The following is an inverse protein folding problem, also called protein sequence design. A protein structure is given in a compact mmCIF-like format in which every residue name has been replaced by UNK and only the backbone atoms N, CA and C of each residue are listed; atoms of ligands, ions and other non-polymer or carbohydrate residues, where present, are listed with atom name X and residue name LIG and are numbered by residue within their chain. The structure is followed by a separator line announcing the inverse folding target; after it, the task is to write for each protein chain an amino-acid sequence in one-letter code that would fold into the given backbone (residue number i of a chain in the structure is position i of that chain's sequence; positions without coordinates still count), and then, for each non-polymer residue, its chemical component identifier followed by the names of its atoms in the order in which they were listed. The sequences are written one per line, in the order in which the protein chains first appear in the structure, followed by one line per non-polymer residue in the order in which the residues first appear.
data_IF_048515193448
#
_entry.id   IF_048515193448
#
_cell.length_a   1.000
_cell.length_b   1.000
_cell.length_c   1.000
_cell.angle_alpha   90.00
_cell.angle_beta   90.00
_cell.angle_gamma   90.00
#
_symmetry.space_group_name_H-M   'P 1'
#
loop_
_entity.id
_entity.type
_entity.pdbx_description
1 polymer ?
#
# COMPACT_ATOMS: atom_id res chain seq x y z
N UNK A 1 11.59 -5.76 -16.60
CA UNK A 1 10.63 -5.06 -16.82
C UNK A 1 9.47 -5.14 -15.87
N UNK A 2 9.29 -3.82 -14.98
CA UNK A 2 7.74 -3.99 -14.48
C UNK A 2 6.86 -3.55 -15.58
N UNK A 3 5.41 -4.90 -15.74
CA UNK A 3 4.18 -4.38 -16.40
C UNK A 3 3.12 -5.12 -15.87
N UNK A 4 2.28 -4.30 -15.17
CA UNK A 4 0.86 -4.39 -14.68
C UNK A 4 0.04 -3.68 -14.41
N UNK A 5 -0.22 -3.42 -13.28
CA UNK A 5 -1.82 -2.68 -12.82
C UNK A 5 -1.54 -2.13 -11.58
N UNK A 6 -2.40 -1.18 -11.65
CA UNK A 6 -2.41 -0.28 -9.65
C UNK A 6 -3.55 0.27 -9.61
N UNK A 7 -4.08 -0.45 -8.57
CA UNK A 7 -5.36 -0.15 -8.01
C UNK A 7 -5.72 1.13 -7.10
N UNK A 8 -5.57 2.25 -8.28
CA UNK A 8 -4.97 3.65 -7.42
C UNK A 8 -6.16 4.81 -7.16
N UNK A 9 -7.32 4.63 -7.81
CA UNK A 9 -8.19 5.00 -7.97
C UNK A 9 -9.38 5.77 -6.52
N UNK A 10 -9.73 6.78 -6.66
CA UNK A 10 -10.84 7.13 -5.30
C UNK A 10 -12.63 6.53 -5.84
N UNK A 11 -12.63 5.98 -5.13
CA UNK A 11 -14.19 5.47 -4.97
C UNK A 11 -14.17 4.19 -4.44
N UNK A 12 -15.23 3.75 -4.69
CA UNK A 12 -15.75 2.27 -4.42
C UNK A 12 -14.31 1.26 -4.59
N UNK A 13 -13.60 1.24 -3.63
CA UNK A 13 -12.53 -0.21 -4.50
C UNK A 13 -13.02 -1.50 -4.73
N UNK A 14 -12.19 -2.31 -5.63
CA UNK A 14 -12.26 -3.82 -5.88
C UNK A 14 -12.95 -4.31 -4.70
N UNK A 15 -13.73 -5.15 -5.25
CA UNK A 15 -14.58 -6.05 -4.36
C UNK A 15 -12.92 -7.42 -3.94
N UNK A 16 -12.88 -7.96 -2.99
CA UNK A 16 -11.63 -9.03 -2.73
C UNK A 16 -11.95 -9.93 -4.08
N UNK A 17 -13.09 -10.54 -4.59
CA UNK A 17 -12.78 -11.61 -5.48
C UNK A 17 -12.68 -10.48 -6.73
N UNK A 18 -12.81 -9.70 -7.54
CA UNK A 18 -12.04 -8.72 -8.27
C UNK A 18 -11.19 -8.56 -8.53
N UNK A 19 -10.15 -8.49 -7.20
CA UNK A 19 -8.96 -8.36 -6.74
C UNK A 19 -8.48 -9.81 -7.39
N UNK A 20 -8.40 -10.88 -7.13
CA UNK A 20 -8.39 -12.24 -7.62
C UNK A 20 -8.53 -12.56 -8.33
N UNK A 21 -9.56 -12.01 -9.35
CA UNK A 21 -10.25 -11.76 -10.74
C UNK A 21 -8.89 -11.51 -11.60
N UNK A 22 -8.38 -9.70 -10.97
CA UNK A 22 -7.62 -9.26 -12.16
C UNK A 22 -5.91 -9.73 -11.78
N UNK A 23 -6.00 -10.58 -10.43
CA UNK A 23 -4.66 -10.88 -10.46
C UNK A 23 -4.15 -12.30 -11.72
N UNK A 24 -5.39 -13.52 -11.64
CA UNK A 24 -5.70 -13.77 -12.33
C UNK A 24 -5.71 -14.06 -13.67
N UNK A 25 -5.86 -12.68 -14.45
CA UNK A 25 -6.09 -12.21 -15.86
C UNK A 25 -4.41 -11.60 -15.62
N UNK A 26 -3.79 -10.81 -14.79
CA UNK A 26 -2.22 -10.73 -14.99
C UNK A 26 -1.66 -11.64 -15.27
N UNK A 27 -1.61 -12.56 -14.89
CA UNK A 27 -0.95 -14.42 -14.93
C UNK A 27 -1.23 -14.66 -16.39
N UNK A 28 -2.28 -14.80 -16.91
CA UNK A 28 -2.69 -15.34 -18.32
C UNK A 28 -2.00 -14.28 -19.60
N UNK A 29 -2.30 -12.94 -19.28
CA UNK A 29 -1.49 -12.27 -19.98
C UNK A 29 -0.26 -11.72 -19.50
N UNK A 30 0.68 -12.58 -18.33
CA UNK A 30 2.13 -12.58 -18.21
C UNK A 30 2.39 -10.76 -18.07
N UNK A 31 1.32 -10.01 -17.43
CA UNK A 31 1.35 -9.27 -16.69
C UNK A 31 2.19 -9.72 -15.01
N UNK A 32 3.44 -8.76 -14.55
CA UNK A 32 4.11 -8.87 -13.63
C UNK A 32 4.49 -8.39 -12.46
N UNK A 33 2.90 -7.42 -12.16
CA UNK A 33 3.26 -6.70 -11.20
C UNK A 33 1.85 -6.25 -10.96
N UNK A 34 1.40 -6.13 -9.27
CA UNK A 34 0.07 -5.53 -9.02
C UNK A 34 0.23 -4.79 -7.77
N UNK A 35 0.31 -3.67 -7.88
CA UNK A 35 0.15 -2.10 -6.73
C UNK A 35 -1.31 -2.47 -6.38
N UNK A 36 -1.02 -2.33 -4.69
CA UNK A 36 -2.03 -2.09 -3.96
C UNK A 36 -1.98 -0.87 -3.11
N UNK A 37 -3.09 0.49 -4.38
CA UNK A 37 -3.14 1.62 -3.27
C UNK A 37 -4.18 2.03 -3.57
N UNK A 38 -5.35 1.31 -3.01
CA UNK A 38 -6.74 1.77 -3.40
C UNK A 38 -7.18 3.28 -2.46
N UNK A 39 -6.95 4.06 -2.83
CA UNK A 39 -7.38 5.61 -2.11
C UNK A 39 -8.64 5.46 -1.10
N UNK A 40 -9.98 4.54 -1.27
CA UNK A 40 -10.84 4.18 0.06
C UNK A 40 -10.68 3.39 0.74
N UNK A 41 -9.55 2.75 0.61
CA UNK A 41 -9.10 1.85 1.56
C UNK A 41 -8.52 2.72 2.99
N UNK A 42 -8.98 2.80 4.06
CA UNK A 42 -8.84 4.18 5.31
C UNK A 42 -7.42 3.58 5.67
N UNK A 43 -7.05 2.50 5.73
CA UNK A 43 -5.99 1.72 6.47
C UNK A 43 -4.47 2.51 5.78
N UNK A 44 -4.76 2.21 4.13
CA UNK A 44 -3.93 2.71 2.81
C UNK A 44 -3.10 4.03 3.31
N UNK A 45 -4.35 5.30 3.78
CA UNK A 45 -4.46 6.52 3.39
C UNK A 45 -4.38 7.34 4.92
N UNK A 46 -5.84 7.11 4.91
CA UNK A 46 -6.43 8.48 6.58
C UNK A 46 -6.15 7.86 7.55
N UNK A 47 -6.17 6.54 8.00
CA UNK A 47 -5.68 5.26 8.69
C UNK A 47 -4.35 4.94 8.73
N UNK A 48 -3.53 5.65 7.81
CA UNK A 48 -2.44 4.75 7.56
C UNK A 48 -1.83 3.95 8.85
N UNK A 49 -1.52 4.45 10.16
CA UNK A 49 -1.24 4.46 11.14
C UNK A 49 -1.69 2.74 11.97
N UNK A 50 -3.11 2.87 11.82
CA UNK A 50 -3.93 1.49 11.76
C UNK A 50 -3.33 0.31 11.04
N UNK A 51 -2.71 -0.84 12.11
CA UNK A 51 -2.84 -2.08 11.42
C UNK A 51 -3.77 -2.85 10.68
N UNK A 52 -4.04 -3.86 10.11
CA UNK A 52 -5.21 -4.31 9.79
C UNK A 52 -5.57 -5.56 10.47
N UNK A 53 -6.62 -5.90 10.85
CA UNK A 53 -7.32 -6.57 11.82
C UNK A 53 -6.86 -8.09 10.81
N UNK A 54 -7.26 -9.67 11.98
CA UNK A 54 -7.08 -10.28 11.39
C UNK A 54 -8.10 -11.01 9.94
N UNK A 55 -9.23 -10.50 10.19
CA UNK A 55 -9.99 -10.60 8.45
C UNK A 55 -9.22 -9.81 7.48
N UNK A 56 -8.84 -8.72 7.87
CA UNK A 56 -8.13 -8.29 6.63
C UNK A 56 -6.58 -8.94 6.43
N UNK A 57 -6.28 -9.06 7.41
CA UNK A 57 -4.97 -9.99 7.14
C UNK A 57 -5.14 -10.99 6.08
N UNK A 58 -6.37 -11.83 6.32
CA UNK A 58 -6.37 -12.85 5.93
C UNK A 58 -6.74 -12.99 4.47
N UNK A 59 -7.60 -11.86 4.21
CA UNK A 59 -7.51 -11.25 2.84
C UNK A 59 -6.31 -10.51 1.84
N UNK A 60 -5.63 -9.97 2.49
CA UNK A 60 -4.35 -9.41 1.85
C UNK A 60 -3.10 -10.64 1.92
N UNK A 61 -3.03 -11.92 2.56
CA UNK A 61 -2.76 -13.19 2.77
C UNK A 61 -3.12 -13.93 1.18
N UNK A 62 -4.18 -13.85 0.97
CA UNK A 62 -5.00 -14.55 -0.37
C UNK A 62 -4.44 -13.43 -1.63
N UNK A 63 -4.81 -12.26 -1.57
CA UNK A 63 -4.08 -11.67 -2.39
C UNK A 63 -2.69 -11.94 -2.89
N UNK A 64 -1.80 -12.04 -1.82
CA UNK A 64 -0.31 -12.12 -1.67
C UNK A 64 0.04 -13.66 -2.15
N UNK A 65 -1.00 -14.45 -2.17
CA UNK A 65 -0.77 -15.88 -2.19
C UNK A 65 -0.99 -16.05 -3.95
N UNK A 66 -2.37 -15.61 -4.07
CA UNK A 66 -2.76 -15.66 -5.67
C UNK A 66 -1.78 -15.07 -6.66
N UNK A 67 -1.07 -13.80 -6.13
CA UNK A 67 0.05 -13.09 -6.99
C UNK A 67 0.95 -14.38 -7.14
N UNK A 68 1.67 -14.59 -5.96
CA UNK A 68 2.73 -15.71 -6.22
C UNK A 68 2.54 -16.76 -7.22
N UNK A 69 1.11 -17.42 -6.92
CA UNK A 69 0.76 -18.72 -7.75
C UNK A 69 1.12 -17.91 -9.69
N UNK A 70 0.37 -16.66 -9.95
CA UNK A 70 0.53 -16.61 -10.76
C UNK A 70 1.37 -15.72 -11.45
N UNK A 71 2.83 -15.64 -10.76
CA UNK A 71 4.33 -14.62 -11.34
C UNK A 71 3.58 -13.78 -10.88
N UNK A 72 3.05 -13.30 -10.29
CA UNK A 72 2.59 -11.47 -10.14
C UNK A 72 3.35 -10.97 -9.03
N UNK A 73 4.14 -10.03 -8.84
CA UNK A 73 4.84 -9.75 -7.48
C UNK A 73 3.46 -8.66 -7.09
N UNK A 74 3.25 -8.80 -5.51
CA UNK A 74 2.10 -7.79 -5.33
C UNK A 74 2.79 -6.82 -4.03
N UNK A 75 2.71 -5.59 -4.56
CA UNK A 75 3.29 -4.53 -3.92
C UNK A 75 2.51 -3.36 -3.28
N UNK A 76 2.64 -3.47 -2.10
CA UNK A 76 1.88 -2.66 -1.11
C UNK A 76 1.82 -1.22 -0.86
N UNK A 77 1.41 -0.30 -1.29
CA UNK A 77 1.75 1.21 -1.41
C UNK A 77 1.11 1.59 0.23
N UNK A 78 1.96 2.01 0.50
CA UNK A 78 1.29 3.38 1.97
C UNK A 78 1.50 4.61 1.47
N UNK A 79 -0.06 5.74 1.71
CA UNK A 79 0.11 6.98 1.54
C UNK A 79 -0.84 7.73 2.57
N UNK A 80 0.90 7.96 3.65
CA UNK A 80 0.93 9.00 4.63
C UNK A 80 0.78 9.85 4.79
N UNK A 81 0.86 11.25 3.09
CA UNK A 81 1.00 12.23 3.10
C UNK A 81 0.10 13.19 3.57
N UNK A 82 -1.07 12.78 4.30
CA UNK A 82 -2.25 13.60 4.62
C UNK A 82 -2.18 14.58 6.01
N UNK A 83 -1.13 13.44 6.66
CA UNK A 83 -1.12 14.17 7.96
C UNK A 83 -0.05 13.45 8.84
N UNK A 84 1.28 12.86 8.34
CA UNK A 84 2.53 12.51 8.57
C UNK A 84 3.56 14.12 9.07
N UNK A 85 3.65 13.66 10.12
CA UNK A 85 4.58 15.07 11.11
C UNK A 85 5.84 15.06 10.35
N UNK A 86 6.29 16.08 9.52
CA UNK A 86 7.92 15.98 9.16
C UNK A 86 8.52 16.84 9.74
N UNK A 87 7.59 17.36 11.52
CA UNK A 87 8.85 18.22 12.51
C UNK A 87 9.36 17.46 12.98
N UNK A 88 9.78 17.90 13.92
CA UNK A 88 10.77 17.30 15.22
C UNK A 88 9.74 16.94 16.56
N UNK A 89 9.11 17.60 16.51
CA UNK A 89 7.81 16.85 17.53
C UNK A 89 6.99 15.33 17.14
N UNK A 90 6.85 15.77 15.93
CA UNK A 90 6.11 14.09 15.98
C UNK A 90 6.87 12.80 14.73
N UNK A 91 7.87 13.34 14.24
CA UNK A 91 8.56 12.60 12.72
C UNK A 91 9.11 11.40 13.22
N UNK A 92 9.53 10.91 14.54
CA UNK A 92 9.56 9.48 14.93
C UNK A 92 8.90 8.74 15.66
N UNK A 93 7.75 9.58 16.02
CA UNK A 93 7.02 8.33 16.46
C UNK A 93 5.86 8.44 15.08
N UNK A 94 5.62 8.52 14.02
CA UNK A 94 5.13 9.08 13.12
C UNK A 94 5.99 7.61 11.94
N UNK A 95 7.40 8.04 12.15
CA UNK A 95 8.86 6.97 11.51
C UNK A 95 8.49 5.46 12.26
N UNK A 96 8.33 5.83 13.55
CA UNK A 96 8.17 4.33 13.82
C UNK A 96 6.91 3.62 13.69
N UNK A 97 5.28 4.50 13.28
CA UNK A 97 4.37 3.74 13.10
C UNK A 97 4.60 3.27 11.45
N UNK A 98 5.25 4.03 10.64
CA UNK A 98 5.51 3.48 9.22
C UNK A 98 5.94 2.16 9.42
N UNK A 99 7.22 2.19 10.09
CA UNK A 99 7.99 1.06 10.14
C UNK A 99 7.01 -0.29 11.20
N UNK A 100 6.17 0.08 11.98
CA UNK A 100 5.74 -0.82 12.48
C UNK A 100 4.48 -1.29 11.18
N UNK A 101 3.63 -0.45 10.35
CA UNK A 101 2.85 -0.59 9.40
C UNK A 101 3.74 -1.77 8.32
N UNK A 102 4.84 -1.49 8.02
CA UNK A 102 5.47 -1.63 7.02
C UNK A 102 5.89 -3.85 8.06
N UNK A 103 6.35 -3.38 8.84
CA UNK A 103 6.58 -4.64 9.38
C UNK A 103 5.77 -5.86 10.01
N UNK A 104 4.35 -5.61 9.69
CA UNK A 104 2.70 -6.20 10.03
C UNK A 104 3.01 -7.06 8.45
N UNK A 105 3.25 -6.47 7.38
CA UNK A 105 2.86 -6.52 5.69
C UNK A 105 3.99 -7.57 5.82
N UNK A 106 4.94 -7.59 5.80
CA UNK A 106 5.94 -8.41 5.55
C UNK A 106 6.11 -9.22 6.37
N UNK A 107 5.27 -9.40 7.43
CA UNK A 107 4.97 -10.63 8.32
C UNK A 107 3.71 -11.34 7.46
N UNK A 108 2.83 -10.86 6.94
CA UNK A 108 1.63 -11.63 6.02
C UNK A 108 2.40 -12.43 4.77
N UNK A 109 3.60 -11.77 4.29
CA UNK A 109 4.26 -12.12 2.93
C UNK A 109 5.01 -11.28 1.75
N UNK A 110 4.42 -9.55 2.21
CA UNK A 110 4.48 -8.87 1.31
C UNK A 110 6.11 -7.71 1.51
N UNK A 111 6.67 -8.16 -0.17
CA UNK A 111 8.20 -8.37 0.12
C UNK A 111 8.61 -6.68 -0.82
N UNK A 112 7.42 -6.43 -1.56
CA UNK A 112 8.22 -5.11 -2.58
C UNK A 112 6.83 -4.26 -1.83
N UNK A 113 7.23 -2.54 -1.50
CA UNK A 113 6.76 -1.86 -0.69
C UNK A 113 6.83 -0.33 -2.13
N UNK A 114 5.72 0.28 -1.78
CA UNK A 114 5.72 1.78 -2.29
C UNK A 114 5.26 2.52 -1.35
N UNK A 115 5.79 3.88 -1.38
CA UNK A 115 5.48 4.90 -0.50
C UNK A 115 5.11 6.10 -1.23
N UNK A 116 3.73 6.32 -1.10
CA UNK A 116 3.10 7.71 -1.57
C UNK A 116 3.08 8.74 -1.22
N UNK A 117 3.94 10.06 -1.81
CA UNK A 117 3.57 11.30 -0.79
C UNK A 117 3.34 12.32 -1.73
N UNK A 118 1.99 11.55 -2.20
CA UNK A 118 1.22 12.19 -3.15
C UNK A 118 -0.13 13.47 -2.40
N UNK A 119 -0.79 14.20 -2.83
CA UNK A 119 -1.78 15.01 -2.02
C UNK A 119 -1.05 15.42 -0.33
N UNK A 120 -0.05 15.78 -0.66
CA UNK A 120 0.60 16.66 0.73
C UNK A 120 0.08 18.03 0.80
N UNK A 121 -0.51 18.43 2.17
CA UNK A 121 -1.72 19.31 2.61
C UNK A 121 -0.65 20.63 2.84
N UNK A 122 0.50 20.90 3.03
CA UNK A 122 0.99 22.20 2.84
C UNK A 122 2.62 22.01 1.91
N UNK A 123 3.14 23.36 1.84
CA UNK A 123 4.34 23.43 1.18
C UNK A 123 5.57 23.16 2.51
N UNK A 124 4.85 23.14 3.24
CA UNK A 124 6.21 23.06 4.33
C UNK A 124 6.46 22.04 4.60
N UNK A 125 5.49 21.10 4.68
CA UNK A 125 5.58 19.52 4.60
C UNK A 125 6.79 19.05 3.55
N UNK A 126 5.99 19.61 2.29
CA UNK A 126 6.95 19.41 1.43
C UNK A 126 8.22 19.71 1.16
N UNK A 127 8.78 20.33 1.67
CA UNK A 127 10.25 21.65 2.14
C UNK A 127 11.15 20.70 2.70
N UNK A 128 10.16 20.07 3.62
CA UNK A 128 10.84 18.97 5.03
C UNK A 128 11.30 17.55 4.31
N UNK A 129 10.36 17.21 3.26
CA UNK A 129 10.58 16.26 3.01
C UNK A 129 11.98 16.46 1.98
N UNK A 130 12.13 17.76 1.18
CA UNK A 130 13.32 17.38 0.35
C UNK A 130 14.26 18.27 0.94
N UNK A 131 14.81 18.01 2.34
CA UNK A 131 15.56 18.51 3.33
C UNK A 131 16.08 17.27 3.38
N UNK A 132 15.24 16.05 3.63
CA UNK A 132 16.06 14.86 4.21
C UNK A 132 16.45 13.96 3.30
#
# INVERSE_FOLDING_TARGET
PYRGIVEGFYGTPWSHEDRLSMIGFCGDVRMNTYIYAPKDDSKHRDQWRELYDDAEEAKLTELIHACAENNVRFVYALSPGLDFRFTADGYEADFEALMAKYDSLYRLGVRDFALLLDDLPDRTAQAAIKSR
#
